data_IF_312684270986
#
_entry.id   IF_312684270986
#
_cell.length_a   1.000
_cell.length_b   1.000
_cell.length_c   1.000
_cell.angle_alpha   90.00
_cell.angle_beta   90.00
_cell.angle_gamma   90.00
#
_symmetry.space_group_name_H-M   'P 1'
#
loop_
_entity.id
_entity.type
_entity.pdbx_description
1 polymer ?
#
# COMPACT_ATOMS: atom_id res chain seq x y z
N UNK A 1 -2.45 -44.11 27.85
CA UNK A 1 -3.19 -43.10 27.36
C UNK A 1 -4.31 -43.10 27.82
N UNK A 2 -4.79 -41.89 29.12
CA UNK A 2 -6.00 -41.95 29.97
C UNK A 2 -7.14 -41.34 29.54
N UNK A 3 -8.26 -41.57 29.07
CA UNK A 3 -9.02 -40.55 29.21
C UNK A 3 -9.27 -39.58 30.38
N UNK A 4 -9.57 -38.32 29.75
CA UNK A 4 -9.97 -37.25 30.73
C UNK A 4 -11.81 -37.41 30.09
N UNK A 5 -12.73 -37.79 31.73
CA UNK A 5 -13.79 -37.76 31.47
C UNK A 5 -14.07 -35.92 32.02
N UNK A 6 -14.77 -35.53 30.86
CA UNK A 6 -15.78 -34.59 32.00
C UNK A 6 -16.89 -34.54 32.34
N UNK A 7 -17.85 -33.46 33.11
CA UNK A 7 -19.20 -34.01 34.49
C UNK A 7 -20.03 -34.43 33.23
N UNK A 8 -20.05 -34.48 32.19
CA UNK A 8 -21.60 -34.48 31.34
C UNK A 8 -20.94 -35.46 29.97
N UNK A 9 -20.64 -36.84 30.94
CA UNK A 9 -20.54 -38.33 29.97
C UNK A 9 -20.42 -37.95 28.76
N UNK A 10 -19.46 -37.26 27.90
CA UNK A 10 -18.81 -37.23 26.34
C UNK A 10 -17.53 -37.83 26.26
N UNK A 11 -17.44 -39.09 25.45
CA UNK A 11 -16.72 -39.27 24.99
C UNK A 11 -15.82 -38.12 24.49
N UNK A 12 -15.30 -37.32 24.23
CA UNK A 12 -14.47 -36.88 22.92
C UNK A 12 -13.67 -37.34 22.78
N UNK A 13 -13.72 -37.83 21.61
CA UNK A 13 -12.70 -38.55 20.76
C UNK A 13 -11.94 -37.36 19.79
N UNK A 14 -11.00 -37.41 19.98
CA UNK A 14 -10.04 -35.99 19.57
C UNK A 14 -9.86 -36.87 18.35
N UNK A 15 -10.75 -36.36 17.09
CA UNK A 15 -10.83 -36.96 15.63
C UNK A 15 -9.34 -36.60 15.53
N UNK A 16 -8.38 -37.96 15.41
CA UNK A 16 -6.57 -37.40 14.56
C UNK A 16 -7.39 -37.00 13.24
N UNK A 17 -6.14 -35.76 13.52
CA UNK A 17 -6.36 -34.84 12.32
C UNK A 17 -6.18 -35.32 10.87
N UNK A 18 -6.91 -35.80 9.99
CA UNK A 18 -6.34 -36.52 8.91
C UNK A 18 -5.50 -36.31 8.23
N UNK A 19 -4.90 -36.83 7.78
CA UNK A 19 -3.22 -36.22 7.08
C UNK A 19 -3.73 -35.44 5.96
N UNK A 20 -3.21 -34.14 5.95
CA UNK A 20 -4.02 -33.47 4.79
C UNK A 20 -3.03 -33.66 3.67
N UNK A 21 -4.02 -33.71 2.71
CA UNK A 21 -3.35 -34.58 0.86
C UNK A 21 -3.44 -33.06 0.44
N UNK A 22 -1.90 -32.91 -0.33
CA UNK A 22 -1.86 -31.82 -0.65
C UNK A 22 -2.78 -32.21 -2.21
N UNK A 23 -2.79 -31.25 -2.90
CA UNK A 23 -3.72 -31.69 -4.29
C UNK A 23 -2.85 -32.45 -5.04
N UNK A 24 -2.95 -33.42 -5.61
CA UNK A 24 -1.96 -34.29 -6.59
C UNK A 24 -1.73 -33.27 -7.93
N UNK A 25 -2.48 -32.64 -8.33
CA UNK A 25 -1.77 -31.66 -9.63
C UNK A 25 -0.59 -30.45 -9.40
N UNK A 26 -0.12 -30.11 -7.98
CA UNK A 26 0.05 -29.35 -7.93
C UNK A 26 1.55 -29.81 -7.41
N UNK A 27 2.60 -29.42 -8.73
CA UNK A 27 4.16 -29.99 -7.80
C UNK A 27 4.64 -29.98 -6.80
N UNK A 28 4.67 -31.16 -6.23
CA UNK A 28 4.78 -31.21 -4.56
C UNK A 28 6.63 -31.02 -3.94
N UNK A 29 7.45 -31.42 -5.43
CA UNK A 29 9.02 -30.86 -4.96
C UNK A 29 8.94 -29.14 -4.70
N UNK A 30 8.26 -28.70 -5.66
CA UNK A 30 7.87 -26.91 -5.49
C UNK A 30 7.40 -26.78 -3.78
N UNK A 31 6.34 -27.53 -3.37
CA UNK A 31 6.22 -27.13 -1.76
C UNK A 31 6.71 -27.62 -0.94
N UNK A 32 7.64 -28.69 -1.09
CA UNK A 32 8.37 -28.83 -0.22
C UNK A 32 10.05 -28.00 -0.14
N UNK A 33 10.00 -28.13 -1.22
CA UNK A 33 11.44 -26.40 -1.10
C UNK A 33 11.16 -25.34 -0.40
N UNK A 34 9.13 -25.06 -0.16
CA UNK A 34 9.14 -23.33 0.25
C UNK A 34 10.35 -23.24 1.88
N UNK A 35 10.32 -22.29 1.91
CA UNK A 35 11.32 -22.08 2.95
C UNK A 35 10.12 -21.29 4.29
N UNK A 36 10.59 -21.63 5.56
CA UNK A 36 10.23 -20.94 6.42
C UNK A 36 10.73 -19.48 7.18
N UNK A 37 10.59 -18.73 5.66
CA UNK A 37 11.44 -17.17 6.17
C UNK A 37 10.52 -16.52 5.45
N UNK A 38 10.92 -14.94 5.24
CA UNK A 38 10.47 -13.63 5.15
C UNK A 38 10.01 -13.54 3.16
N UNK A 39 9.16 -13.86 2.64
CA UNK A 39 9.11 -13.74 1.23
C UNK A 39 8.23 -13.64 0.50
N UNK A 40 8.35 -13.49 -0.66
CA UNK A 40 7.15 -13.57 -1.64
C UNK A 40 7.03 -14.99 -2.35
N UNK A 41 5.75 -15.28 -2.22
CA UNK A 41 5.44 -16.64 -3.01
C UNK A 41 4.39 -16.34 -4.21
N UNK A 42 4.79 -17.36 -5.05
CA UNK A 42 3.82 -17.44 -6.81
C UNK A 42 2.98 -18.62 -6.62
N UNK A 43 1.61 -18.39 -7.10
CA UNK A 43 1.17 -19.31 -7.29
C UNK A 43 0.79 -19.15 -9.19
N UNK A 44 1.71 -20.35 -9.70
CA UNK A 44 1.73 -20.30 -10.82
C UNK A 44 0.84 -21.61 -12.00
N UNK A 45 0.43 -20.88 -13.19
CA UNK A 45 0.16 -21.89 -14.09
C UNK A 45 0.97 -22.86 -14.55
N UNK A 46 0.68 -23.95 -15.05
CA UNK A 46 1.20 -24.82 -15.77
C UNK A 46 2.30 -23.87 -16.89
N UNK A 47 2.11 -23.15 -17.15
CA UNK A 47 2.83 -21.98 -18.53
C UNK A 47 4.22 -21.31 -17.36
N UNK A 48 3.90 -21.08 -16.04
CA UNK A 48 5.37 -20.68 -15.29
C UNK A 48 4.05 -19.19 -15.06
N UNK A 49 3.29 -18.99 -15.48
CA UNK A 49 2.45 -17.52 -15.20
C UNK A 49 1.94 -17.14 -13.75
N UNK A 50 1.92 -16.06 -13.54
CA UNK A 50 1.75 -15.77 -11.81
C UNK A 50 -0.12 -15.69 -11.86
N UNK A 51 -0.46 -16.31 -11.28
CA UNK A 51 -1.86 -16.68 -10.97
C UNK A 51 -2.21 -15.75 -9.77
N UNK A 52 -1.32 -15.71 -8.64
CA UNK A 52 -1.88 -14.99 -7.47
C UNK A 52 -0.10 -15.27 -7.36
N UNK A 53 0.06 -13.86 -6.23
CA UNK A 53 1.87 -13.72 -5.86
C UNK A 53 0.55 -12.82 -4.43
N UNK A 54 1.49 -13.26 -3.03
CA UNK A 54 1.55 -12.98 -1.99
C UNK A 54 2.65 -13.10 -1.05
N UNK A 55 2.68 -12.20 0.39
CA UNK A 55 4.13 -11.74 1.13
C UNK A 55 3.39 -12.95 2.04
N UNK A 56 4.72 -13.32 3.31
CA UNK A 56 4.41 -13.72 4.26
C UNK A 56 6.07 -13.71 5.03
N UNK A 57 5.60 -13.89 6.08
CA UNK A 57 7.53 -13.31 7.42
C UNK A 57 7.38 -15.21 7.27
N UNK A 58 6.46 -15.96 6.48
CA UNK A 58 6.92 -17.50 7.15
C UNK A 58 6.47 -18.39 5.53
N UNK A 59 7.22 -18.16 4.30
CA UNK A 59 6.79 -18.40 3.01
C UNK A 59 5.77 -20.08 3.21
N UNK A 60 6.19 -20.84 3.81
CA UNK A 60 5.82 -22.33 3.60
C UNK A 60 4.26 -22.45 4.42
N UNK A 61 4.97 -21.64 5.96
CA UNK A 61 3.25 -21.45 6.56
C UNK A 61 1.79 -20.75 5.66
N UNK A 62 2.40 -19.87 5.44
CA UNK A 62 1.47 -19.16 4.26
C UNK A 62 0.68 -19.76 3.11
N UNK A 63 1.60 -20.31 2.39
CA UNK A 63 1.36 -21.24 1.57
C UNK A 63 0.20 -22.42 1.51
N UNK A 64 0.93 -22.96 2.68
CA UNK A 64 -0.07 -24.42 3.39
C UNK A 64 -1.41 -23.95 4.06
N UNK A 65 -1.09 -22.60 4.50
CA UNK A 65 -2.36 -21.87 5.15
C UNK A 65 -3.59 -21.78 3.74
N UNK A 66 -3.17 -21.28 2.79
CA UNK A 66 -3.72 -21.02 0.99
C UNK A 66 -4.20 -22.41 0.70
N UNK A 67 -3.36 -23.43 0.78
CA UNK A 67 -4.11 -25.07 0.12
C UNK A 67 -5.16 -25.42 1.17
N UNK A 68 -5.94 -24.85 2.23
CA UNK A 68 -6.88 -25.55 3.13
C UNK A 68 -7.75 -24.23 3.16
N UNK A 69 -7.92 -23.76 2.11
CA UNK A 69 -8.72 -22.21 2.16
C UNK A 69 -10.23 -22.41 1.15
N UNK A 70 -11.11 -22.75 1.32
CA UNK A 70 -11.64 -23.22 0.59
C UNK A 70 -12.46 -22.37 -0.09
N UNK A 71 -12.10 -20.87 -0.19
CA UNK A 71 -12.56 -19.76 -1.11
C UNK A 71 -11.89 -19.56 -1.92
N UNK A 72 -10.53 -19.81 -2.24
CA UNK A 72 -9.24 -20.47 -2.98
C UNK A 72 -9.36 -21.52 -4.25
N UNK A 73 -10.21 -22.49 -4.16
CA UNK A 73 -10.13 -23.57 -4.49
C UNK A 73 -10.35 -22.94 -6.31
N UNK A 74 -10.63 -22.53 -6.58
CA UNK A 74 -10.31 -21.76 -8.29
C UNK A 74 -9.09 -21.61 -8.36
N UNK A 75 -8.32 -20.49 -7.67
CA UNK A 75 -6.28 -20.18 -7.89
C UNK A 75 -5.82 -21.49 -7.42
N UNK A 76 -6.26 -22.09 -6.69
CA UNK A 76 -5.64 -23.66 -6.50
C UNK A 76 -5.93 -24.81 -7.44
N UNK A 77 -7.24 -24.87 -8.22
CA UNK A 77 -7.14 -25.60 -9.21
C UNK A 77 -6.82 -25.21 -10.71
N UNK A 78 -6.18 -23.91 -10.83
CA UNK A 78 -5.54 -23.51 -12.02
C UNK A 78 -4.04 -23.78 -11.85
N UNK A 79 -3.47 -23.80 -10.42
CA UNK A 79 -1.99 -23.77 -10.11
C UNK A 79 -1.08 -25.21 -10.40
N UNK A 80 -0.22 -24.83 -11.11
CA UNK A 80 0.52 -26.07 -11.12
C UNK A 80 2.11 -26.08 -10.11
N UNK A 81 1.99 -25.13 -10.12
CA UNK A 81 3.61 -24.85 -9.16
C UNK A 81 3.58 -23.80 -7.91
N UNK A 82 4.22 -24.36 -7.06
CA UNK A 82 4.39 -22.90 -6.43
C UNK A 82 5.79 -22.12 -5.97
N UNK A 83 5.94 -21.55 -7.05
CA UNK A 83 7.76 -20.52 -6.82
C UNK A 83 7.73 -19.58 -5.16
N UNK A 84 8.85 -19.45 -4.65
CA UNK A 84 9.26 -18.05 -4.12
C UNK A 84 10.79 -17.37 -4.44
N UNK A 85 10.21 -16.29 -3.70
CA UNK A 85 11.60 -15.33 -3.46
C UNK A 85 11.60 -14.73 -2.00
N UNK A 86 13.13 -15.14 -1.68
CA UNK A 86 13.39 -14.92 -0.03
C UNK A 86 13.28 -13.17 0.11
N UNK A 87 13.30 -12.47 1.43
CA UNK A 87 13.71 -10.88 1.48
C UNK A 87 14.36 -11.59 2.87
N UNK A 88 15.05 -10.46 2.74
CA UNK A 88 15.84 -10.08 4.30
C UNK A 88 15.03 -9.64 5.82
N UNK A 89 13.58 -9.46 5.59
CA UNK A 89 12.88 -8.91 6.38
C UNK A 89 11.25 -9.36 5.37
N UNK A 90 10.37 -8.17 6.71
CA UNK A 90 9.12 -8.20 6.49
C UNK A 90 8.70 -6.88 5.38
N UNK A 91 9.73 -5.75 5.39
CA UNK A 91 9.27 -4.25 4.75
C UNK A 91 9.79 -5.02 3.10
N UNK A 92 10.79 -5.37 3.02
CA UNK A 92 11.26 -5.92 1.25
C UNK A 92 10.44 -6.92 0.84
N UNK A 93 9.32 -7.94 1.56
CA UNK A 93 8.49 -8.46 1.36
C UNK A 93 7.08 -8.13 0.77
N UNK A 94 6.76 -6.85 1.75
CA UNK A 94 6.13 -6.07 1.04
C UNK A 94 6.13 -5.42 0.07
N UNK A 95 6.98 -4.61 -0.16
CA UNK A 95 7.77 -3.34 -1.47
C UNK A 95 7.48 -4.72 -2.54
N UNK A 96 8.36 -5.96 -2.75
CA UNK A 96 8.60 -6.80 -3.43
C UNK A 96 7.11 -7.37 -4.41
N UNK A 97 6.37 -7.91 -3.10
CA UNK A 97 4.90 -8.67 -3.24
C UNK A 97 4.44 -7.25 -4.26
N UNK A 98 4.36 -5.69 -3.52
CA UNK A 98 3.30 -5.10 -4.66
C UNK A 98 4.06 -4.50 -5.37
N UNK A 99 5.42 -4.34 -5.70
CA UNK A 99 6.33 -4.59 -7.09
C UNK A 99 5.86 -5.32 -8.31
N UNK A 100 6.10 -6.67 -7.76
CA UNK A 100 5.47 -7.83 -8.53
C UNK A 100 3.79 -7.83 -8.83
N UNK A 101 3.16 -8.14 -8.33
CA UNK A 101 1.57 -7.69 -8.76
C UNK A 101 1.07 -6.59 -9.63
N UNK A 102 2.11 -5.21 -9.52
CA UNK A 102 2.11 -4.08 -10.45
C UNK A 102 2.65 -4.58 -11.88
N UNK A 103 3.83 -5.39 -11.65
CA UNK A 103 4.45 -6.15 -12.68
C UNK A 103 3.33 -7.11 -13.50
N UNK A 104 3.02 -8.21 -13.13
CA UNK A 104 2.39 -9.30 -13.48
C UNK A 104 1.16 -9.46 -13.55
N UNK A 105 0.51 -7.83 -12.82
CA UNK A 105 -0.69 -8.33 -12.82
C UNK A 105 -1.96 -9.45 -12.35
N UNK A 106 -1.51 -10.42 -11.84
CA UNK A 106 -2.05 -12.11 -11.51
C UNK A 106 -3.57 -11.73 -11.39
N UNK A 107 -4.18 -12.32 -11.89
CA UNK A 107 -5.73 -12.64 -12.21
C UNK A 107 -6.82 -12.55 -10.86
N UNK A 108 -5.91 -13.51 -9.97
CA UNK A 108 -6.49 -13.82 -8.91
C UNK A 108 -6.04 -12.54 -7.15
N UNK A 109 -5.24 -11.75 -7.77
CA UNK A 109 -5.10 -10.51 -7.12
C UNK A 109 -5.76 -9.46 -6.98
N UNK A 110 -6.90 -9.24 -6.68
CA UNK A 110 -8.18 -8.65 -7.27
C UNK A 110 -8.19 -7.03 -6.49
N UNK A 111 -7.24 -6.56 -5.50
CA UNK A 111 -7.26 -5.32 -4.94
C UNK A 111 -6.21 -4.45 -5.30
N UNK A 112 -4.71 -4.98 -6.34
CA UNK A 112 -3.63 -4.49 -5.84
C UNK A 112 -3.05 -4.22 -7.61
N UNK A 113 -4.32 -4.45 -8.82
CA UNK A 113 -3.80 -4.64 -10.21
C UNK A 113 -3.25 -3.17 -11.13
N UNK A 114 -3.95 -2.32 -10.76
CA UNK A 114 -3.73 -0.99 -11.33
C UNK A 114 -2.71 -0.04 -11.40
N UNK A 115 -1.40 -0.27 -11.25
CA UNK A 115 -0.29 1.03 -11.85
C UNK A 115 -1.36 2.40 -12.67
N UNK A 116 -1.55 3.44 -11.63
CA UNK A 116 -2.01 4.04 -11.57
C UNK A 116 -1.17 5.52 -11.16
N UNK A 117 -1.41 6.80 -12.09
CA UNK A 117 -0.90 7.88 -11.58
C UNK A 117 -1.77 8.16 -10.58
N UNK A 118 -1.00 8.39 -9.16
CA UNK A 118 -1.78 8.81 -8.00
C UNK A 118 -1.79 9.87 -8.03
N UNK A 119 -2.46 10.62 -7.88
CA UNK A 119 -3.52 11.79 -7.51
C UNK A 119 -3.39 12.30 -6.13
N UNK A 120 -3.96 13.83 -6.08
CA UNK A 120 -3.34 14.51 -4.32
C UNK A 120 -4.51 15.51 -4.62
N UNK A 121 -4.73 16.33 -3.35
CA UNK A 121 -5.28 17.01 -3.35
C UNK A 121 -4.22 18.33 -3.45
N UNK A 122 -4.36 19.31 -3.29
CA UNK A 122 -3.24 20.79 -3.09
C UNK A 122 -3.98 21.31 -3.21
N UNK A 123 -3.23 22.82 -1.78
CA UNK A 123 -3.90 24.04 -1.32
C UNK A 123 -3.04 24.54 -1.95
N UNK A 124 -3.22 25.95 -3.03
CA UNK A 124 -2.14 27.04 -3.59
C UNK A 124 -2.55 28.06 -2.84
N UNK A 125 -0.98 29.24 -2.41
CA UNK A 125 -1.34 30.14 -1.24
C UNK A 125 -1.81 31.24 -2.27
N UNK A 126 -3.05 31.51 -1.48
CA UNK A 126 -4.18 33.04 -1.60
C UNK A 126 -4.95 31.66 -3.02
N UNK A 127 -5.21 30.87 -2.96
CA UNK A 127 -6.39 29.96 -3.52
C UNK A 127 -7.43 29.36 -2.67
N UNK A 128 -8.26 29.50 -2.57
CA UNK A 128 -9.50 28.49 -1.26
C UNK A 128 -9.83 27.35 -1.90
N UNK A 129 -9.50 27.22 -2.88
CA UNK A 129 -10.24 26.00 -3.71
C UNK A 129 -8.58 24.60 -3.70
N UNK A 130 -9.50 23.90 -3.20
CA UNK A 130 -8.10 22.39 -3.15
C UNK A 130 -8.06 21.52 -4.92
N UNK A 131 -7.30 21.72 -4.99
CA UNK A 131 -7.16 21.43 -6.91
C UNK A 131 -6.55 19.94 -6.74
N UNK A 132 -7.19 19.03 -7.63
CA UNK A 132 -6.48 17.76 -7.91
C UNK A 132 -5.52 18.25 -8.42
N UNK A 133 -4.07 17.37 -8.57
CA UNK A 133 -3.30 17.32 -8.97
C UNK A 133 -2.75 16.02 -9.62
N UNK A 134 -1.62 15.64 -10.25
CA UNK A 134 -0.83 14.18 -10.49
C UNK A 134 -0.04 14.27 -9.45
N UNK A 135 0.92 12.92 -9.24
CA UNK A 135 1.91 12.68 -7.82
C UNK A 135 3.24 13.46 -8.79
N UNK A 136 3.03 13.77 -10.03
CA UNK A 136 4.79 14.38 -10.89
C UNK A 136 4.62 15.61 -10.38
N UNK A 137 3.45 16.17 -9.82
CA UNK A 137 3.06 18.16 -10.17
C UNK A 137 3.37 18.12 -8.45
N UNK A 138 3.71 17.24 -7.67
CA UNK A 138 4.46 17.92 -6.40
C UNK A 138 5.64 18.30 -6.03
N UNK A 139 5.61 19.88 -7.19
CA UNK A 139 6.61 20.43 -7.24
C UNK A 139 7.72 20.84 -5.76
N UNK A 140 8.47 21.02 -5.46
CA UNK A 140 9.29 21.13 -3.73
C UNK A 140 8.43 22.36 -3.62
N UNK A 141 7.67 22.44 -1.95
CA UNK A 141 7.23 23.49 -1.36
C UNK A 141 5.98 23.20 -1.49
N UNK A 142 5.19 22.33 -2.36
CA UNK A 142 3.85 22.41 -2.32
C UNK A 142 3.09 21.41 -1.41
N UNK A 143 2.31 21.73 -0.62
CA UNK A 143 1.45 21.04 0.37
C UNK A 143 0.55 20.15 -0.53
N UNK A 144 0.64 18.57 -0.52
CA UNK A 144 -0.22 17.94 -0.79
C UNK A 144 -0.63 17.44 0.22
N UNK A 145 -2.35 16.91 0.22
CA UNK A 145 -3.00 16.27 1.05
C UNK A 145 -3.79 14.69 0.50
N UNK A 146 -3.46 14.05 1.33
CA UNK A 146 -4.18 12.56 0.21
C UNK A 146 -3.39 11.62 -0.44
N UNK A 147 -3.35 10.74 -0.85
CA UNK A 147 -2.96 10.08 -1.72
C UNK A 147 -4.17 8.91 -2.54
N UNK A 148 -4.44 9.65 -3.85
CA UNK A 148 -5.67 8.20 -4.22
C UNK A 148 -5.53 8.14 -5.60
N UNK A 149 -6.06 6.94 -5.21
CA UNK A 149 -5.68 5.99 -7.01
C UNK A 149 -6.36 6.13 -8.45
N UNK A 150 -7.26 7.54 -8.49
CA UNK A 150 -7.56 7.95 -9.31
C UNK A 150 -7.76 9.56 -8.59
N UNK A 151 -7.97 10.57 -9.70
CA UNK A 151 -8.70 11.82 -9.91
C UNK A 151 -10.21 11.41 -9.48
N UNK A 152 -11.15 11.14 -10.08
CA UNK A 152 -12.44 10.59 -9.42
C UNK A 152 -11.90 10.17 -7.63
N UNK A 153 -11.20 9.51 -7.42
CA UNK A 153 -11.15 9.25 -6.24
C UNK A 153 -10.97 10.05 -5.25
N UNK A 154 -9.86 11.66 -5.38
CA UNK A 154 -9.15 12.74 -4.88
C UNK A 154 -10.89 13.48 -5.08
N UNK A 155 -10.92 13.50 -5.97
CA UNK A 155 -12.52 14.46 -5.78
C UNK A 155 -13.69 14.18 -5.20
N UNK A 156 -14.05 12.71 -4.88
CA UNK A 156 -15.05 11.86 -4.44
C UNK A 156 -14.35 12.01 -2.70
N UNK A 157 -12.62 12.25 -2.35
CA UNK A 157 -11.90 12.40 -1.23
C UNK A 157 -12.50 13.76 -0.70
N UNK A 158 -12.84 14.65 -1.11
CA UNK A 158 -12.35 15.83 -0.83
C UNK A 158 -14.01 16.39 -0.65
N UNK A 159 -14.94 15.32 -1.28
CA UNK A 159 -16.53 15.90 -1.28
C UNK A 159 -16.76 14.91 0.13
N UNK A 160 -16.16 13.82 0.38
CA UNK A 160 -15.95 13.31 1.84
C UNK A 160 -15.79 14.13 3.03
N UNK A 161 -14.80 15.04 3.02
CA UNK A 161 -14.05 16.24 3.67
C UNK A 161 -14.70 17.30 3.98
N UNK A 162 -15.59 17.83 2.67
CA UNK A 162 -16.33 18.81 3.23
C UNK A 162 -17.38 18.30 3.67
N UNK A 163 -18.00 17.54 3.31
CA UNK A 163 -19.45 17.15 4.47
C UNK A 163 -19.04 16.40 5.70
N UNK A 164 -17.99 16.11 6.00
CA UNK A 164 -17.45 15.49 7.23
C UNK A 164 -17.17 16.60 8.13
N UNK A 165 -16.49 18.10 7.86
CA UNK A 165 -16.37 18.79 7.85
C UNK A 165 -17.44 19.99 8.21
N UNK A 166 -18.29 19.70 7.13
CA UNK A 166 -19.78 20.96 7.29
C UNK A 166 -18.72 22.09 6.69
N UNK A 167 -18.05 22.25 5.75
CA UNK A 167 -17.33 23.03 4.55
C UNK A 167 -18.35 23.63 3.74
N UNK A 168 -18.26 24.88 3.19
CA UNK A 168 -18.93 25.55 2.37
C UNK A 168 -18.58 24.83 1.20
N UNK A 169 -19.35 23.95 0.13
CA UNK A 169 -19.05 23.35 -0.51
C UNK A 169 -18.87 24.66 -2.32
N UNK A 170 -19.92 25.38 -2.20
CA UNK A 170 -19.78 26.67 -3.08
C UNK A 170 -18.50 27.49 -3.02
N UNK A 171 -17.90 27.57 -1.77
CA UNK A 171 -17.05 28.30 -1.67
C UNK A 171 -15.68 27.66 -2.16
N UNK A 172 -15.96 26.13 -1.94
CA UNK A 172 -14.64 25.16 -2.49
C UNK A 172 -15.27 25.31 -4.25
N UNK A 173 -16.07 25.60 -4.61
CA UNK A 173 -16.16 25.17 -6.41
C UNK A 173 -17.21 23.92 -6.61
N UNK A 174 -17.04 23.06 -5.97
CA UNK A 174 -17.67 22.07 -5.86
C UNK A 174 -19.56 22.12 -6.01
N UNK A 175 -20.14 23.24 -5.78
CA UNK A 175 -21.69 23.12 -5.87
C UNK A 175 -21.36 24.77 -6.84
N UNK A 176 -22.31 25.28 -7.63
CA UNK A 176 -22.61 26.57 -8.56
C UNK A 176 -22.70 27.03 -7.58
N UNK A 177 -22.36 28.51 -7.70
CA UNK A 177 -22.80 29.62 -6.85
C UNK A 177 -24.13 30.35 -7.38
N UNK A 178 -25.36 30.55 -7.04
CA UNK A 178 -25.89 31.48 -7.15
C UNK A 178 -26.26 33.11 -6.25
N UNK A 179 -26.02 34.09 -6.80
CA UNK A 179 -25.87 35.38 -5.79
C UNK A 179 -26.74 35.71 -5.22
N UNK A 180 -27.19 35.77 -3.64
CA UNK A 180 -27.72 35.71 -2.79
C UNK A 180 -29.09 34.74 -2.43
N UNK A 181 -28.03 33.70 -2.51
CA UNK A 181 -29.36 32.06 -2.53
C UNK A 181 -27.79 31.28 -1.10
N UNK A 182 -28.05 30.48 0.03
CA UNK A 182 -27.20 29.89 0.15
C UNK A 182 -26.74 28.92 -0.46
N UNK A 183 -26.16 27.74 -0.49
CA UNK A 183 -25.56 26.63 -1.11
C UNK A 183 -26.71 25.23 -0.50
N UNK A 184 -26.86 24.51 -1.70
CA UNK A 184 -27.36 23.46 -1.34
C UNK A 184 -27.33 22.89 0.30
N UNK A 185 -26.05 22.47 0.09
CA UNK A 185 -25.70 21.63 1.93
C UNK A 185 -25.60 22.78 2.39
N UNK A 186 -26.27 23.83 2.54
CA UNK A 186 -26.13 25.04 3.79
C UNK A 186 -27.94 24.62 4.21
N UNK A 187 -28.76 25.22 3.11
CA UNK A 187 -30.15 24.26 3.09
C UNK A 187 -30.33 23.52 3.70
N UNK A 188 -29.87 21.98 3.85
CA UNK A 188 -29.82 21.08 4.73
C UNK A 188 -29.27 21.28 5.75
N UNK A 189 -28.81 22.11 6.01
CA UNK A 189 -28.26 22.30 7.45
C UNK A 189 -26.82 21.46 7.89
N UNK A 190 -26.02 20.95 6.34
CA UNK A 190 -24.74 20.60 5.80
C UNK A 190 -23.37 20.91 6.60
N UNK A 191 -23.71 22.55 6.32
CA UNK A 191 -22.86 23.55 6.34
C UNK A 191 -22.70 24.84 6.97
N UNK A 192 -21.88 25.68 7.78
CA UNK A 192 -22.02 26.37 8.37
C UNK A 192 -22.03 27.82 7.60
N UNK A 193 -22.33 28.30 6.29
CA UNK A 193 -23.24 28.94 5.49
C UNK A 193 -22.18 29.79 5.10
N UNK A 194 -20.76 29.87 5.00
CA UNK A 194 -19.74 31.01 4.46
C UNK A 194 -20.03 31.64 3.20
N UNK A 195 -21.00 30.76 1.91
CA UNK A 195 -21.05 31.82 1.41
C UNK A 195 -22.41 32.94 0.93
N UNK A 196 -23.00 32.77 2.60
CA UNK A 196 -24.01 34.18 2.44
C UNK A 196 -23.70 34.62 4.14
N UNK A 197 -22.29 34.54 4.32
CA UNK A 197 -21.83 35.26 5.51
C UNK A 197 -21.95 34.54 6.97
N UNK A 198 -22.73 33.68 7.03
CA UNK A 198 -23.21 33.42 8.36
C UNK A 198 -21.64 33.29 9.18
N UNK A 199 -20.59 32.28 8.35
CA UNK A 199 -19.35 32.12 8.52
C UNK A 199 -18.41 33.21 7.90
N UNK A 200 -17.69 33.57 8.25
CA UNK A 200 -16.65 34.16 8.14
C UNK A 200 -15.25 33.76 6.81
N UNK A 201 -15.36 34.43 5.86
CA UNK A 201 -14.42 33.03 4.93
C UNK A 201 -13.05 32.93 5.68
N UNK A 202 -12.28 33.83 6.68
CA UNK A 202 -11.12 33.20 7.09
C UNK A 202 -11.64 32.18 8.11
N UNK A 203 -12.74 31.88 9.15
CA UNK A 203 -12.93 30.91 9.25
C UNK A 203 -13.46 29.45 9.08
N UNK A 204 -13.74 29.80 7.95
CA UNK A 204 -13.87 28.59 7.34
C UNK A 204 -12.73 27.80 6.21
N UNK A 205 -11.95 29.15 5.81
CA UNK A 205 -10.11 28.58 5.21
C UNK A 205 -9.28 28.17 6.72
N UNK A 206 -9.60 28.67 7.61
CA UNK A 206 -8.68 27.81 9.02
C UNK A 206 -9.20 26.33 9.28
N UNK A 207 -10.57 26.50 9.36
CA UNK A 207 -11.30 25.15 8.75
C UNK A 207 -10.54 23.83 7.92
N UNK A 208 -10.98 24.80 6.61
CA UNK A 208 -10.08 23.37 5.31
C UNK A 208 -9.20 23.22 5.41
N UNK A 209 -7.75 24.40 6.24
CA UNK A 209 -6.71 23.73 6.58
C UNK A 209 -6.46 22.79 7.40
N UNK A 210 -7.34 23.05 8.71
CA UNK A 210 -6.96 21.95 9.72
C UNK A 210 -8.01 20.51 9.24
N UNK A 211 -8.84 20.77 8.53
CA UNK A 211 -9.99 19.08 7.88
C UNK A 211 -8.33 18.88 6.52
N UNK A 212 -7.75 19.18 6.05
CA UNK A 212 -6.78 19.10 4.76
C UNK A 212 -5.64 18.35 5.85
N UNK A 213 -5.08 19.14 6.49
CA UNK A 213 -4.21 18.84 7.46
C UNK A 213 -4.32 17.58 8.06
N UNK A 214 -5.30 16.54 8.34
CA UNK A 214 -5.99 15.43 8.77
C UNK A 214 -5.72 14.47 7.71
N UNK A 215 -5.75 14.83 6.18
CA UNK A 215 -4.99 13.78 5.21
C UNK A 215 -3.93 14.51 4.84
N UNK A 216 -2.53 14.59 5.47
CA UNK A 216 -1.87 15.47 4.94
C UNK A 216 -0.71 14.15 4.86
N UNK A 217 -0.43 14.11 3.79
CA UNK A 217 0.40 12.44 3.34
C UNK A 217 2.54 13.56 4.05
N UNK A 218 2.57 12.99 4.29
CA UNK A 218 3.99 13.52 4.73
C UNK A 218 4.70 13.20 3.33
N UNK A 219 5.35 14.73 3.29
CA UNK A 219 6.18 15.03 2.23
C UNK A 219 8.09 14.63 2.45
N UNK A 220 8.06 14.17 1.08
CA UNK A 220 9.57 13.00 1.15
C UNK A 220 10.78 13.57 1.91
N UNK A 221 11.09 12.92 3.27
CA UNK A 221 11.38 13.98 3.85
C UNK A 221 12.91 13.67 4.07
N UNK A 222 13.61 13.21 2.74
CA UNK A 222 15.26 13.28 2.67
C UNK A 222 15.67 14.23 1.50
N UNK A 223 16.66 14.84 1.36
CA UNK A 223 16.96 15.39 0.30
C UNK A 223 17.44 14.29 -1.07
N UNK A 224 17.17 13.07 -1.10
CA UNK A 224 17.43 12.11 -2.09
C UNK A 224 17.32 10.91 -1.32
N UNK A 225 17.87 9.73 -2.74
CA UNK A 225 17.24 8.57 -2.12
C UNK A 225 17.91 7.95 -1.20
N UNK A 226 17.16 7.07 -0.51
CA UNK A 226 17.59 6.42 0.35
C UNK A 226 17.75 5.03 0.27
N UNK A 227 18.19 4.03 1.11
CA UNK A 227 18.19 2.67 1.50
C UNK A 227 17.45 2.59 3.01
N UNK A 228 16.85 1.37 2.68
CA UNK A 228 16.49 0.45 3.72
C UNK A 228 16.90 -0.66 4.15
N UNK A 229 17.91 -0.95 5.45
CA UNK A 229 18.44 -1.97 5.27
C UNK A 229 17.73 -3.11 6.01
N UNK A 230 17.99 -4.24 5.99
CA UNK A 230 17.41 -5.38 6.33
C UNK A 230 18.23 -6.69 6.63
N UNK A 231 18.36 -7.12 7.42
CA UNK A 231 18.77 -8.46 7.94
C UNK A 231 18.24 -9.54 8.71
N UNK A 232 18.46 -10.83 7.67
CA UNK A 232 17.40 -11.58 8.06
C UNK A 232 18.62 -12.99 8.70
N UNK A 233 18.42 -14.04 8.43
CA UNK A 233 19.11 -15.36 8.75
C UNK A 233 20.45 -15.58 8.56
N UNK A 234 20.49 -15.13 6.95
CA UNK A 234 21.57 -15.90 6.37
C UNK A 234 22.21 -14.78 4.93
N UNK A 235 21.09 -13.37 4.94
CA UNK A 235 21.13 -12.41 3.67
C UNK A 235 21.40 -10.80 4.45
N UNK A 236 21.81 -10.10 3.41
CA UNK A 236 21.66 -8.83 4.33
C UNK A 236 20.74 -8.10 2.76
N UNK A 237 19.60 -7.24 2.74
CA UNK A 237 19.39 -6.61 1.69
C UNK A 237 19.15 -4.79 1.72
N UNK A 238 19.34 -4.63 0.87
CA UNK A 238 19.06 -3.11 1.01
C UNK A 238 18.17 -2.61 0.10
N UNK A 239 17.01 -2.29 0.19
CA UNK A 239 16.09 -1.70 -0.47
C UNK A 239 15.58 -0.21 -0.49
N UNK A 240 15.97 0.25 -1.93
CA UNK A 240 16.36 1.39 -2.58
C UNK A 240 14.76 2.27 -2.85
N UNK A 241 14.88 3.54 -1.86
CA UNK A 241 13.38 4.36 -2.26
C UNK A 241 13.73 5.70 -2.46
N UNK A 242 13.12 6.37 -3.31
CA UNK A 242 13.20 7.94 -3.78
C UNK A 242 11.51 8.57 -3.81
N UNK A 243 11.65 9.46 -3.08
CA UNK A 243 9.91 9.72 -3.38
C UNK A 243 9.32 9.49 -3.15
N UNK A 244 8.93 8.00 -1.93
CA UNK A 244 7.63 7.17 -1.94
C UNK A 244 7.82 6.00 -3.17
N UNK A 245 8.88 6.30 -3.94
CA UNK A 245 8.65 5.03 -5.14
C UNK A 245 10.12 4.18 -4.93
N UNK A 246 9.37 3.07 -4.87
CA UNK A 246 9.93 1.88 -4.57
C UNK A 246 11.06 1.50 -5.81
N UNK A 247 12.57 1.41 -5.94
CA UNK A 247 13.03 1.73 -6.97
C UNK A 247 13.90 0.03 -6.99
N UNK A 248 13.87 -0.94 -6.24
CA UNK A 248 14.46 -2.34 -6.01
C UNK A 248 15.44 -2.68 -5.31
N UNK A 249 15.69 -3.52 -4.75
CA UNK A 249 16.59 -4.60 -3.96
C UNK A 249 17.94 -4.82 -4.21
N UNK A 250 18.77 -4.63 -3.13
CA UNK A 250 20.49 -4.61 -3.71
C UNK A 250 20.48 -5.59 -2.55
N UNK A 251 21.14 -6.59 -2.98
CA UNK A 251 21.69 -8.10 -1.78
C UNK A 251 23.04 -8.55 -1.92
N UNK A 252 23.78 -8.22 -0.59
CA UNK A 252 25.04 -8.73 -0.18
C UNK A 252 26.15 -7.13 -0.86
N UNK A 253 27.10 -7.22 -1.80
CA UNK A 253 28.19 -6.57 -2.90
C UNK A 253 27.12 -5.90 -3.78
N UNK A 254 26.44 -6.17 -4.29
CA UNK A 254 25.39 -5.78 -5.73
C UNK A 254 25.23 -4.62 -5.21
N UNK A 255 25.49 -3.63 -6.49
CA UNK A 255 25.31 -2.17 -6.61
C UNK A 255 24.33 -1.40 -7.47
N UNK A 256 24.16 -2.62 -8.07
CA UNK A 256 23.06 -1.87 -9.62
C UNK A 256 21.92 -2.21 -9.40
N UNK A 257 20.82 -1.44 -9.52
CA UNK A 257 19.51 -1.66 -9.59
C UNK A 257 19.38 -2.13 -10.62
N UNK A 258 18.35 -3.14 -11.21
CA UNK A 258 17.91 -3.96 -12.50
C UNK A 258 16.64 -3.27 -13.01
N UNK A 259 16.10 -2.69 -12.79
CA UNK A 259 15.14 -1.51 -13.15
C UNK A 259 14.81 -0.33 -12.58
N UNK A 260 15.11 0.89 -12.96
CA UNK A 260 14.80 2.30 -11.91
C UNK A 260 13.24 2.01 -12.55
N UNK A 261 12.52 1.98 -11.87
CA UNK A 261 11.08 2.57 -11.48
C UNK A 261 10.75 4.12 -12.09
N UNK A 262 9.58 3.80 -12.84
CA UNK A 262 9.49 5.20 -12.88
C UNK A 262 9.19 6.16 -11.77
N UNK A 263 9.35 7.46 -11.63
CA UNK A 263 9.78 8.60 -10.61
C UNK A 263 8.26 8.94 -10.04
N UNK A 264 7.24 8.13 -9.87
CA UNK A 264 5.73 9.07 -9.23
C UNK A 264 5.76 8.46 -8.47
N UNK A 265 5.41 9.15 -7.16
CA UNK A 265 4.69 8.62 -5.81
C UNK A 265 3.70 7.59 -6.14
N UNK A 266 4.35 6.07 -5.55
CA UNK A 266 3.72 4.91 -5.06
C UNK A 266 3.06 5.00 -3.69
N UNK A 267 1.52 4.90 -3.82
CA UNK A 267 0.75 5.01 -2.51
C UNK A 267 0.79 3.96 -1.79
N UNK A 268 1.27 2.39 -2.33
CA UNK A 268 1.37 1.32 -1.75
C UNK A 268 3.05 1.33 -0.98
N UNK A 269 3.69 1.91 -1.43
CA UNK A 269 4.93 1.94 -1.25
C UNK A 269 4.65 2.78 0.07
N UNK A 270 4.38 4.18 -0.13
CA UNK A 270 4.22 5.59 0.70
C UNK A 270 3.50 5.02 2.05
N UNK A 271 2.15 4.13 1.72
CA UNK A 271 1.73 3.12 2.98
C UNK A 271 2.75 1.97 3.84
N UNK A 272 3.28 1.56 2.84
CA UNK A 272 4.11 0.26 3.51
C UNK A 272 5.07 0.97 4.42
N UNK A 273 5.68 1.82 3.99
CA UNK A 273 6.69 3.12 4.30
C UNK A 273 7.12 4.12 5.48
N UNK A 274 5.63 4.70 5.32
CA UNK A 274 5.70 6.09 6.08
C UNK A 274 5.89 5.62 7.28
N UNK A 275 5.10 5.61 7.66
CA UNK A 275 4.34 5.18 9.79
C UNK A 275 5.73 5.03 10.18
N UNK A 276 6.67 3.68 9.32
CA UNK A 276 7.81 3.31 9.62
C UNK A 276 8.92 4.48 10.29
N UNK A 277 8.98 4.56 8.85
CA UNK A 277 9.80 6.02 8.76
C UNK A 277 9.97 6.86 9.80
N UNK A 278 8.94 7.14 10.05
CA UNK A 278 8.84 8.46 10.59
C UNK A 278 8.64 8.15 12.17
N UNK A 279 8.57 6.73 12.36
CA UNK A 279 8.57 6.24 13.61
C UNK A 279 9.91 5.65 14.24
N UNK A 280 10.96 5.72 13.63
CA UNK A 280 12.29 5.57 13.58
C UNK A 280 12.40 4.03 13.50
N UNK A 281 11.51 3.40 12.91
CA UNK A 281 11.41 1.91 13.45
C UNK A 281 12.54 1.13 12.54
N UNK A 282 13.18 1.39 10.85
CA UNK A 282 13.78 1.36 9.94
C UNK A 282 15.38 1.51 10.38
N UNK A 283 15.73 0.88 9.96
CA UNK A 283 17.86 0.92 9.63
C UNK A 283 17.41 1.99 8.49
N UNK A 284 18.08 3.12 8.17
CA UNK A 284 18.11 3.72 7.42
C UNK A 284 19.80 4.23 6.61
N UNK A 285 19.87 4.27 5.19
CA UNK A 285 21.10 4.45 4.91
C UNK A 285 20.83 5.77 3.48
N UNK A 286 21.71 6.90 3.81
CA UNK A 286 21.64 7.89 2.47
C UNK A 286 22.17 7.34 1.22
N UNK A 287 21.83 7.33 0.04
CA UNK A 287 22.16 7.18 -0.89
C UNK A 287 22.40 7.92 -2.28
N UNK A 288 23.19 7.57 -3.10
CA UNK A 288 23.11 8.20 -4.36
C UNK A 288 23.00 7.63 -5.23
N UNK A 289 21.94 7.58 -6.64
CA UNK A 289 21.97 6.90 -8.08
C UNK A 289 22.88 7.41 -9.15
N UNK A 290 23.53 7.30 -9.41
CA UNK A 290 24.39 7.23 -10.71
C UNK A 290 24.04 6.57 -11.76
N UNK A 291 23.78 6.69 -13.05
CA UNK A 291 23.17 5.27 -14.12
C UNK A 291 22.95 4.16 -13.88
N UNK A 292 22.17 4.07 -12.28
CA UNK A 292 21.32 2.14 -11.70
C UNK A 292 22.49 2.10 -10.66
N UNK A 293 23.64 2.67 -10.60
CA UNK A 293 24.66 2.23 -9.74
C UNK A 293 24.04 2.82 -8.41
N UNK A 294 24.02 2.60 -7.39
CA UNK A 294 23.82 3.07 -5.67
C UNK A 294 24.75 3.05 -5.23
N UNK A 295 25.49 4.20 -4.71
CA UNK A 295 26.63 4.71 -3.64
C UNK A 295 25.99 5.37 -2.47
N UNK A 296 26.47 4.31 -1.71
CA UNK A 296 25.79 4.29 -0.07
C UNK A 296 26.77 5.77 0.69
N UNK A 297 26.38 6.18 1.26
CA UNK A 297 27.04 7.58 2.38
C UNK A 297 26.70 7.16 3.43
N UNK A 298 28.47 7.08 4.24
CA UNK A 298 28.46 6.65 5.11
C UNK A 298 27.92 8.12 6.26
#
# INVERSE_FOLDING_TARGET
MRPRVTSVGYIHRSRAALPFLYPDHIDRDSLDALPRLPGVYLFLDANGTPLYIGKSVSIRARVLAHLRTPEEAAMLMATARVDHVRTAGEVGALLLESQLIKEWQPPFNAMLRTLRETHALALEDGNPHPLVCGSTDAAPGREIYGLFGSRAAAEEGLRALVRRHGLCPALLGLESRIHGRSCFSHQLGRCHGACVGTETGQAHAERLRAALAQMQTTVWPFDGPIGIVEHGEDMRQVHVVDRWAYLGSLEGKKRRLRTLARRFIDIDTYRILAAPILGGQLELVACRIERGVVHFTE
#
